data_IF_933664509882
#
_entry.id   IF_933664509882
#
_cell.length_a   1.000
_cell.length_b   1.000
_cell.length_c   1.000
_cell.angle_alpha   90.00
_cell.angle_beta   90.00
_cell.angle_gamma   90.00
#
_symmetry.space_group_name_H-M   'P 1'
#
loop_
_entity.id
_entity.type
_entity.pdbx_description
1 polymer ?
#
# COMPACT_ATOMS: atom_id res chain seq x y z
N UNK A 1 -47.23 -19.65 58.92
CA UNK A 1 -47.65 -18.46 57.51
C UNK A 1 -46.51 -17.48 56.95
N UNK A 2 -45.35 -17.54 57.70
CA UNK A 2 -44.52 -16.58 57.43
C UNK A 2 -43.79 -16.84 56.23
N UNK A 3 -44.03 -18.45 55.79
CA UNK A 3 -43.08 -18.58 54.06
C UNK A 3 -43.94 -17.92 53.41
N UNK A 4 -45.50 -17.84 53.42
CA UNK A 4 -46.24 -17.57 52.15
C UNK A 4 -46.34 -16.26 51.53
N UNK A 5 -45.85 -15.40 52.78
CA UNK A 5 -45.40 -14.07 52.42
C UNK A 5 -44.48 -13.52 51.75
N UNK A 6 -43.23 -14.23 51.62
CA UNK A 6 -42.11 -14.27 50.90
C UNK A 6 -41.77 -14.73 50.00
N UNK A 7 -42.82 -15.82 48.94
CA UNK A 7 -43.05 -16.12 47.79
C UNK A 7 -43.71 -15.20 47.14
N UNK A 8 -44.72 -14.59 47.71
CA UNK A 8 -45.78 -13.43 47.20
C UNK A 8 -44.77 -12.22 46.97
N UNK A 9 -43.59 -11.81 47.96
CA UNK A 9 -43.11 -10.39 47.89
C UNK A 9 -42.11 -11.21 46.37
N UNK A 10 -41.70 -12.30 46.33
CA UNK A 10 -40.54 -12.48 45.63
C UNK A 10 -41.49 -12.34 43.81
N UNK A 11 -42.88 -12.36 43.84
CA UNK A 11 -43.21 -12.95 42.69
C UNK A 11 -43.81 -11.66 42.07
N UNK A 12 -44.23 -10.55 43.28
CA UNK A 12 -44.75 -9.12 42.63
C UNK A 12 -42.96 -8.39 42.29
N UNK A 13 -42.31 -8.54 42.55
CA UNK A 13 -40.80 -7.67 42.14
C UNK A 13 -40.44 -8.18 40.87
N UNK A 14 -40.85 -9.82 40.44
CA UNK A 14 -40.67 -10.37 39.21
C UNK A 14 -41.52 -9.88 37.98
N UNK A 15 -42.94 -9.18 38.74
CA UNK A 15 -43.94 -8.63 37.49
C UNK A 15 -43.54 -6.94 37.68
N UNK A 16 -42.66 -6.50 38.11
CA UNK A 16 -42.47 -5.33 38.44
C UNK A 16 -40.93 -4.22 37.05
N UNK A 17 -40.60 -5.34 36.47
CA UNK A 17 -39.72 -5.13 35.84
C UNK A 17 -40.21 -4.81 34.72
N UNK A 18 -39.85 -3.35 34.22
CA UNK A 18 -40.25 -2.77 32.85
C UNK A 18 -39.85 -3.65 32.04
N UNK A 19 -40.46 -4.47 31.33
CA UNK A 19 -40.34 -5.05 29.81
C UNK A 19 -39.38 -3.78 28.83
N UNK A 20 -38.43 -3.22 29.01
CA UNK A 20 -37.35 -2.68 28.40
C UNK A 20 -37.72 -3.37 26.97
N UNK A 21 -38.20 -3.25 26.69
CA UNK A 21 -38.19 -3.38 24.86
C UNK A 21 -37.18 -2.56 23.89
N UNK A 22 -36.71 -2.28 24.34
CA UNK A 22 -35.34 -1.76 23.97
C UNK A 22 -35.20 -2.14 22.23
N UNK A 23 -35.91 -1.83 21.53
CA UNK A 23 -35.65 -1.99 20.11
C UNK A 23 -34.19 -2.52 19.91
N UNK A 24 -33.51 -3.65 19.78
CA UNK A 24 -32.33 -3.73 19.15
C UNK A 24 -31.64 -2.62 18.34
N UNK A 25 -30.59 -2.06 18.04
CA UNK A 25 -30.37 -0.80 17.75
C UNK A 25 -30.25 -1.75 15.71
N UNK A 26 -31.47 -0.86 15.19
CA UNK A 26 -30.95 -1.98 13.54
C UNK A 26 -28.93 -2.02 13.27
N UNK A 27 -29.14 -3.06 12.83
CA UNK A 27 -27.91 -2.60 12.30
C UNK A 27 -27.65 -1.48 11.39
N UNK A 28 -26.49 -0.55 11.87
CA UNK A 28 -26.58 0.68 10.78
C UNK A 28 -26.13 -0.01 9.45
N UNK A 29 -26.23 0.01 8.33
CA UNK A 29 -26.02 -0.18 7.33
C UNK A 29 -24.12 0.15 6.97
N UNK A 30 -23.31 -1.06 7.33
CA UNK A 30 -21.72 -0.46 6.31
C UNK A 30 -22.19 0.64 6.04
N UNK A 31 -21.58 1.77 6.32
CA UNK A 31 -20.95 3.10 5.66
C UNK A 31 -20.27 2.29 3.98
N UNK A 32 -21.75 2.88 3.00
CA UNK A 32 -20.73 2.78 1.40
C UNK A 32 -19.89 3.29 1.02
N UNK A 33 -18.63 2.12 0.83
CA UNK A 33 -17.56 2.90 0.88
C UNK A 33 -17.42 4.02 -0.27
N UNK A 34 -16.77 5.64 0.22
CA UNK A 34 -16.90 6.47 -0.17
C UNK A 34 -16.12 5.84 -1.53
N UNK A 35 -16.39 6.32 -2.82
CA UNK A 35 -15.72 6.22 -3.73
C UNK A 35 -14.32 6.74 -3.92
N UNK A 36 -13.17 5.89 -4.43
CA UNK A 36 -11.99 6.59 -4.52
C UNK A 36 -11.64 7.48 -5.26
N UNK A 37 -11.13 8.21 -4.52
CA UNK A 37 -10.50 9.80 -5.62
C UNK A 37 -10.02 9.76 -7.05
N UNK A 38 -10.18 10.91 -7.84
CA UNK A 38 -9.99 10.27 -8.76
C UNK A 38 -8.71 11.10 -9.56
N UNK A 39 -7.65 11.80 -8.31
CA UNK A 39 -6.44 12.20 -8.32
C UNK A 39 -6.09 12.82 -7.27
N UNK A 40 -4.78 13.65 -7.55
CA UNK A 40 -4.14 14.66 -6.59
C UNK A 40 -3.67 13.98 -5.31
N UNK A 41 -3.71 14.73 -4.20
CA UNK A 41 -2.82 14.31 -2.74
C UNK A 41 -3.94 13.14 -2.51
N UNK A 42 -5.05 13.76 -2.66
CA UNK A 42 -6.36 12.67 -1.93
C UNK A 42 -6.02 10.89 -2.09
N UNK A 43 -6.11 10.87 -3.95
CA UNK A 43 -5.77 9.87 -3.96
C UNK A 43 -4.22 8.50 -3.52
N UNK A 44 -3.68 9.93 -2.84
CA UNK A 44 -2.26 9.36 -2.05
C UNK A 44 -2.65 8.64 -0.86
N UNK A 45 -3.61 9.69 -0.14
CA UNK A 45 -4.28 9.46 1.03
C UNK A 45 -4.94 8.46 1.17
N UNK A 46 -5.74 8.05 0.05
CA UNK A 46 -6.65 6.92 0.13
C UNK A 46 -5.93 5.48 -0.10
N UNK A 47 -4.97 5.55 -0.68
CA UNK A 47 -3.96 4.17 -1.00
C UNK A 47 -2.88 3.98 0.18
N UNK A 48 -2.65 5.63 0.72
CA UNK A 48 -2.13 5.06 2.42
C UNK A 48 -2.78 4.24 2.95
N UNK A 49 -3.76 4.80 3.54
CA UNK A 49 -4.92 4.10 4.12
C UNK A 49 -4.62 2.91 3.86
N UNK A 50 -5.16 1.82 2.77
CA UNK A 50 -5.13 0.75 2.35
C UNK A 50 -3.44 -0.06 2.65
N UNK A 51 -2.75 0.49 2.76
CA UNK A 51 -1.53 0.46 3.51
C UNK A 51 -1.69 0.23 4.49
N UNK A 52 -1.71 1.06 5.17
CA UNK A 52 -1.85 1.15 6.75
C UNK A 52 -2.33 -0.31 6.92
N UNK A 53 -3.20 -0.69 6.71
CA UNK A 53 -4.61 -1.07 7.04
C UNK A 53 -4.03 -3.16 6.07
N UNK A 54 -3.18 -2.89 5.92
CA UNK A 54 -2.63 -4.18 5.07
C UNK A 54 -3.34 -4.68 4.07
N UNK A 55 -4.13 -3.97 3.12
CA UNK A 55 -5.09 -3.80 2.15
C UNK A 55 -4.95 -4.72 0.77
N UNK A 56 -4.03 -5.22 0.56
CA UNK A 56 -3.22 -6.14 -0.56
C UNK A 56 -3.09 -7.02 -0.66
N UNK A 57 -3.31 -8.46 -1.33
CA UNK A 57 -2.86 -9.39 -1.38
C UNK A 57 -1.47 -10.44 -1.50
N UNK A 58 -0.56 -9.46 -1.98
CA UNK A 58 0.98 -9.78 -1.50
C UNK A 58 1.92 -8.49 -1.79
N UNK A 59 3.01 -8.85 -2.30
CA UNK A 59 4.04 -8.12 -2.38
C UNK A 59 4.00 -6.57 -3.46
N UNK A 60 3.57 -7.40 -4.70
CA UNK A 60 3.14 -6.69 -5.89
C UNK A 60 2.36 -5.87 -5.88
N UNK A 61 1.01 -6.02 -4.86
CA UNK A 61 0.02 -5.17 -4.75
C UNK A 61 0.90 -3.88 -3.91
N UNK A 62 1.30 -4.55 -2.63
CA UNK A 62 1.96 -3.57 -2.04
C UNK A 62 2.88 -2.28 -2.90
N UNK A 63 3.54 -2.84 -3.67
CA UNK A 63 4.62 -1.86 -5.00
C UNK A 63 3.80 -1.37 -5.23
N UNK A 64 2.38 -1.61 -5.74
CA UNK A 64 1.83 -1.33 -6.84
C UNK A 64 1.33 0.17 -6.02
N UNK A 65 0.57 0.14 -5.15
CA UNK A 65 -0.24 0.74 -3.84
C UNK A 65 0.84 2.15 -3.61
N UNK A 66 2.45 1.66 -3.81
CA UNK A 66 3.89 2.44 -2.97
C UNK A 66 3.85 3.13 -4.46
N UNK A 67 4.26 3.05 -5.50
CA UNK A 67 4.50 3.55 -6.91
C UNK A 67 3.04 4.39 -7.66
N UNK A 68 2.18 4.40 -6.78
CA UNK A 68 1.01 4.91 -7.40
C UNK A 68 0.79 4.57 -9.31
N UNK A 69 0.69 3.64 -9.48
CA UNK A 69 0.69 3.75 -10.52
C UNK A 69 1.71 4.53 -11.82
N UNK A 70 2.33 4.87 -11.13
CA UNK A 70 3.43 5.11 -11.65
C UNK A 70 4.17 4.71 -13.04
N UNK A 71 4.35 3.45 -12.71
CA UNK A 71 4.94 2.80 -13.80
C UNK A 71 3.77 1.86 -14.25
N UNK A 72 2.51 1.64 -14.07
CA UNK A 72 1.65 1.15 -14.65
C UNK A 72 1.88 -0.17 -14.29
N UNK A 73 1.77 -0.98 -15.38
CA UNK A 73 2.15 -2.85 -15.27
C UNK A 73 3.21 -3.25 -15.32
N UNK A 74 4.20 -2.38 -15.60
CA UNK A 74 5.36 -2.84 -15.31
C UNK A 74 5.95 -3.35 -14.18
N UNK A 75 5.71 -3.02 -13.30
CA UNK A 75 6.14 -3.64 -11.90
C UNK A 75 5.64 -4.92 -11.87
N UNK A 76 4.03 -4.85 -12.11
CA UNK A 76 3.21 -6.36 -11.79
C UNK A 76 4.17 -7.45 -13.10
N UNK A 77 4.52 -7.00 -13.69
CA UNK A 77 5.09 -8.08 -14.88
C UNK A 77 6.22 -8.54 -14.58
N UNK A 78 7.20 -7.25 -13.84
CA UNK A 78 8.85 -7.97 -13.28
C UNK A 78 8.44 -8.92 -12.10
N UNK A 79 7.50 -8.84 -11.29
CA UNK A 79 6.90 -9.41 -10.43
C UNK A 79 6.65 -11.11 -10.52
N UNK A 80 5.60 -10.94 -11.61
CA UNK A 80 4.92 -12.15 -12.40
C UNK A 80 6.28 -12.75 -13.39
N UNK A 81 7.31 -12.23 -13.35
CA UNK A 81 8.93 -13.10 -13.76
C UNK A 81 9.42 -13.25 -13.12
N UNK A 82 9.55 -12.54 -11.82
CA UNK A 82 10.69 -12.37 -10.90
C UNK A 82 9.98 -12.83 -10.02
N UNK A 83 9.35 -13.28 -8.75
CA UNK A 83 8.45 -13.68 -7.86
C UNK A 83 9.65 -13.44 -6.76
N UNK A 84 9.05 -13.05 -5.83
CA UNK A 84 10.02 -12.43 -4.53
C UNK A 84 9.01 -12.96 -3.33
N UNK A 85 8.77 -14.98 -3.42
CA UNK A 85 7.93 -15.48 -2.39
C UNK A 85 8.20 -15.68 -0.57
N UNK A 86 9.25 -15.04 -0.54
CA UNK A 86 10.12 -14.85 0.48
C UNK A 86 8.80 -13.36 1.36
N UNK A 87 9.03 -12.69 0.50
CA UNK A 87 8.63 -11.17 0.75
C UNK A 87 6.72 -11.33 1.01
N UNK A 88 6.23 -12.22 -0.17
CA UNK A 88 4.87 -12.70 0.20
C UNK A 88 4.86 -12.96 1.58
N UNK A 89 5.50 -14.13 1.95
CA UNK A 89 5.23 -14.85 3.66
C UNK A 89 5.96 -14.01 4.74
N UNK A 90 6.63 -12.71 4.30
CA UNK A 90 6.62 -11.75 5.30
C UNK A 90 5.40 -10.64 5.46
N UNK A 91 4.72 -10.84 4.81
CA UNK A 91 3.89 -9.45 4.71
C UNK A 91 2.55 -10.56 5.54
N UNK A 92 2.37 -11.66 5.03
CA UNK A 92 1.36 -12.71 5.70
C UNK A 92 1.23 -12.98 6.91
N UNK A 93 3.14 -13.15 7.65
CA UNK A 93 3.56 -13.68 9.04
C UNK A 93 3.01 -12.18 9.90
N UNK A 94 3.86 -10.76 9.20
CA UNK A 94 3.34 -9.88 9.82
C UNK A 94 1.28 -9.26 9.71
N UNK A 95 0.71 -10.00 9.34
CA UNK A 95 -0.76 -10.01 9.21
C UNK A 95 -1.18 -10.17 10.04
N UNK A 96 -0.59 -11.85 10.45
CA UNK A 96 -0.99 -12.92 11.69
C UNK A 96 -0.91 -12.39 12.80
N UNK A 97 0.91 -11.78 12.55
CA UNK A 97 0.92 -11.14 14.08
C UNK A 97 -0.15 -9.81 14.79
N UNK A 98 -0.34 -9.16 13.59
CA UNK A 98 -1.49 -8.29 13.96
C UNK A 98 -2.47 -8.68 14.33
N UNK A 99 -3.12 -9.69 13.86
CA UNK A 99 -4.52 -10.61 13.78
C UNK A 99 -4.51 -11.49 15.42
N UNK A 100 -3.13 -11.54 16.00
CA UNK A 100 -2.92 -12.30 16.98
C UNK A 100 -3.06 -11.31 18.21
N UNK A 101 -2.28 -10.08 17.78
CA UNK A 101 -1.81 -9.19 18.79
C UNK A 101 -2.73 -8.53 19.36
N UNK A 102 -3.77 -7.84 18.39
CA UNK A 102 -4.34 -6.94 18.32
C UNK A 102 -6.43 -7.43 18.04
N UNK A 103 -6.49 -8.55 17.42
CA UNK A 103 -7.77 -9.04 17.05
C UNK A 103 -7.83 -8.59 15.52
N UNK A 104 -8.99 -9.68 14.90
CA UNK A 104 -8.91 -9.85 13.06
C UNK A 104 -9.61 -8.26 12.90
N UNK A 105 -9.96 -7.47 13.77
CA UNK A 105 -10.74 -6.18 13.63
C UNK A 105 -10.25 -4.57 13.68
N UNK A 106 -8.18 -4.92 14.03
CA UNK A 106 -7.59 -4.32 14.01
C UNK A 106 -7.39 -2.97 12.47
N UNK A 107 -7.55 -1.71 12.83
CA UNK A 107 -7.63 -0.48 11.86
C UNK A 107 -6.48 0.67 12.37
N UNK A 108 -6.14 1.04 11.46
CA UNK A 108 -5.19 2.23 11.35
C UNK A 108 -6.33 3.19 10.19
N UNK A 109 -6.60 4.59 10.83
CA UNK A 109 -7.33 5.58 10.41
C UNK A 109 -6.26 6.75 10.60
N UNK A 110 -6.24 7.70 9.18
CA UNK A 110 -5.81 8.57 9.41
C UNK A 110 -6.86 9.71 10.06
N UNK A 111 -6.59 10.02 11.08
CA UNK A 111 -7.41 10.49 11.94
C UNK A 111 -7.15 12.49 11.79
N UNK A 112 -5.93 12.62 11.44
CA UNK A 112 -5.36 14.33 11.15
C UNK A 112 -3.97 13.69 10.52
N UNK A 113 -3.94 14.97 9.73
CA UNK A 113 -2.93 15.62 8.40
C UNK A 113 -2.32 16.58 8.21
N UNK A 114 -0.83 17.02 8.10
CA UNK A 114 -0.47 18.10 8.04
C UNK A 114 0.55 18.13 6.33
N UNK A 115 0.75 18.84 6.11
CA UNK A 115 1.34 19.31 4.62
C UNK A 115 1.81 20.80 4.80
N UNK A 116 3.21 20.66 4.40
CA UNK A 116 4.38 21.34 3.92
C UNK A 116 5.15 21.42 2.84
N UNK A 117 4.80 22.69 1.78
CA UNK A 117 5.43 22.70 0.74
C UNK A 117 7.05 22.84 1.12
N UNK A 118 7.55 21.89 -0.06
CA UNK A 118 9.13 21.93 -0.19
C UNK A 118 9.86 22.93 -0.85
N UNK A 119 11.02 23.23 -1.04
CA UNK A 119 11.55 24.17 -1.95
C UNK A 119 12.09 23.01 -3.35
N UNK A 120 12.14 23.73 -3.86
CA UNK A 120 12.99 23.67 -5.37
C UNK A 120 13.96 22.70 -5.67
N UNK A 121 14.99 22.67 -4.11
CA UNK A 121 15.67 21.78 -4.38
C UNK A 121 15.13 20.73 -4.18
N UNK A 122 14.27 20.61 -3.44
CA UNK A 122 14.01 18.97 -3.23
C UNK A 122 13.19 18.14 -4.34
N UNK A 123 12.77 18.85 -5.47
CA UNK A 123 11.79 18.99 -6.35
C UNK A 123 13.12 18.35 -7.57
N UNK A 124 14.32 19.37 -7.41
CA UNK A 124 15.18 19.53 -8.32
C UNK A 124 16.47 17.58 -7.97
N UNK A 125 16.74 17.38 -6.62
CA UNK A 125 17.05 16.38 -5.85
C UNK A 125 16.28 15.04 -6.50
N UNK A 126 15.05 15.35 -6.52
CA UNK A 126 14.31 13.65 -6.87
C UNK A 126 14.21 13.83 -8.13
N UNK A 127 14.34 14.65 -9.57
CA UNK A 127 14.33 14.55 -10.63
C UNK A 127 15.60 13.71 -10.88
N UNK A 128 16.91 14.30 -10.16
CA UNK A 128 17.80 13.89 -10.98
C UNK A 128 17.97 11.83 -10.30
N UNK A 129 17.41 11.70 -9.28
CA UNK A 129 16.97 10.19 -9.04
C UNK A 129 16.70 9.35 -10.01
N UNK A 130 14.90 9.89 -10.19
CA UNK A 130 14.52 9.41 -11.48
C UNK A 130 15.53 10.04 -12.55
N UNK A 131 16.30 10.24 -12.87
CA UNK A 131 17.05 10.57 -14.03
C UNK A 131 18.09 9.19 -14.20
N UNK A 132 18.39 9.22 -12.86
CA UNK A 132 19.44 7.92 -12.83
C UNK A 132 18.45 6.50 -12.63
N UNK A 133 17.39 6.54 -12.34
CA UNK A 133 16.64 5.13 -12.40
C UNK A 133 16.43 4.97 -13.86
N UNK A 134 16.29 5.65 -14.74
CA UNK A 134 15.73 5.59 -16.10
C UNK A 134 17.05 5.32 -17.12
N UNK A 135 18.17 6.23 -16.41
CA UNK A 135 19.53 5.57 -17.03
C UNK A 135 19.74 4.68 -17.01
N UNK A 136 19.39 3.63 -15.73
CA UNK A 136 20.09 2.05 -15.66
C UNK A 136 18.49 1.31 -16.17
N UNK A 137 17.62 1.44 -16.50
CA UNK A 137 16.41 0.78 -16.78
C UNK A 137 16.93 0.86 -18.30
N UNK A 138 17.31 1.64 -18.76
CA UNK A 138 18.02 1.88 -20.69
C UNK A 138 18.75 0.91 -20.95
N UNK A 139 19.65 1.02 -19.75
CA UNK A 139 20.92 0.20 -19.99
C UNK A 139 20.77 -1.04 -20.67
N UNK A 140 19.96 -1.68 -19.41
CA UNK A 140 18.95 -3.09 -20.15
C UNK A 140 18.51 -3.63 -21.28
N UNK A 141 17.88 -2.33 -21.83
CA UNK A 141 17.10 -2.09 -22.89
C UNK A 141 18.09 -2.11 -23.96
N UNK A 142 18.94 -1.36 -24.06
CA UNK A 142 19.75 -0.98 -25.00
C UNK A 142 20.70 -2.06 -25.67
N UNK A 143 21.00 -2.85 -24.21
CA UNK A 143 22.05 -3.90 -24.77
C UNK A 143 21.23 -4.65 -25.25
N UNK A 144 19.73 -5.01 -24.93
CA UNK A 144 18.98 -6.25 -25.46
C UNK A 144 18.67 -6.64 -26.70
N UNK A 145 18.50 -5.10 -27.18
CA UNK A 145 17.97 -4.90 -28.75
C UNK A 145 19.23 -5.66 -29.42
N UNK A 146 20.63 -5.54 -29.33
CA UNK A 146 21.75 -6.28 -29.84
C UNK A 146 21.69 -7.72 -29.64
N UNK A 147 21.23 -8.70 -28.84
CA UNK A 147 20.98 -10.17 -28.64
C UNK A 147 20.67 -11.06 -29.44
N UNK A 148 21.51 -11.49 -29.32
CA UNK A 148 20.82 -13.29 -30.37
C UNK A 148 20.17 -13.77 -30.02
N UNK A 149 19.51 -14.82 -30.65
CA UNK A 149 18.59 -16.04 -29.75
C UNK A 149 19.44 -16.71 -28.95
N UNK A 150 20.87 -16.72 -29.16
CA UNK A 150 21.92 -17.29 -27.65
C UNK A 150 22.04 -16.69 -26.29
N UNK A 151 22.25 -15.18 -26.43
CA UNK A 151 22.29 -14.18 -25.84
C UNK A 151 20.45 -14.18 -25.14
N UNK A 152 19.96 -14.28 -25.46
CA UNK A 152 18.56 -14.27 -25.19
C UNK A 152 18.00 -15.61 -24.45
N UNK A 153 18.57 -16.85 -24.54
CA UNK A 153 18.76 -17.98 -23.88
C UNK A 153 19.33 -18.22 -22.69
N UNK A 154 20.28 -17.68 -22.88
CA UNK A 154 21.66 -17.63 -21.57
C UNK A 154 20.78 -16.56 -20.68
N UNK A 155 20.34 -14.97 -21.46
CA UNK A 155 19.68 -14.15 -20.18
C UNK A 155 18.18 -15.29 -19.66
N UNK A 156 17.53 -15.93 -20.07
CA UNK A 156 16.56 -16.27 -19.89
C UNK A 156 16.68 -17.15 -18.34
N UNK A 157 17.45 -18.46 -18.94
CA UNK A 157 18.61 -19.21 -18.12
C UNK A 157 19.10 -18.66 -16.54
N UNK A 158 19.35 -17.48 -17.15
CA UNK A 158 20.32 -16.46 -15.65
C UNK A 158 18.99 -15.97 -14.92
N UNK A 159 17.77 -15.51 -15.42
CA UNK A 159 16.79 -15.31 -14.72
C UNK A 159 15.62 -16.28 -14.01
N UNK A 160 16.11 -17.61 -14.43
CA UNK A 160 15.59 -18.93 -14.45
C UNK A 160 13.81 -18.81 -14.98
N UNK A 161 13.87 -17.96 -16.03
CA UNK A 161 12.39 -18.14 -17.03
C UNK A 161 12.68 -18.48 -18.25
N UNK A 162 11.37 -18.44 -19.15
CA UNK A 162 11.52 -18.64 -20.22
C UNK A 162 12.05 -17.48 -21.33
N UNK A 163 12.25 -17.40 -22.60
CA UNK A 163 12.78 -16.29 -23.51
C UNK A 163 11.39 -15.65 -23.57
N UNK A 164 10.13 -16.09 -23.78
CA UNK A 164 9.01 -14.99 -23.76
C UNK A 164 8.96 -14.13 -22.69
N UNK A 165 8.94 -14.86 -21.25
CA UNK A 165 9.50 -13.57 -20.42
C UNK A 165 10.37 -12.80 -19.63
N UNK A 166 11.22 -13.41 -20.88
CA UNK A 166 12.68 -12.43 -20.62
C UNK A 166 12.43 -11.36 -21.42
N UNK A 167 12.12 -11.44 -22.89
CA UNK A 167 11.13 -10.20 -23.42
C UNK A 167 10.60 -9.64 -22.45
N UNK A 168 8.92 -9.41 -22.22
CA UNK A 168 8.38 -9.28 -21.43
C UNK A 168 9.07 -8.50 -20.24
N UNK A 169 10.06 -9.04 -19.54
CA UNK A 169 10.95 -8.62 -18.48
C UNK A 169 11.69 -7.43 -19.31
N UNK A 170 12.49 -7.72 -19.88
CA UNK A 170 12.94 -6.52 -20.21
C UNK A 170 11.87 -5.36 -21.36
N UNK A 171 10.71 -5.38 -22.03
CA UNK A 171 9.80 -4.73 -22.26
C UNK A 171 9.22 -4.10 -20.95
N UNK A 172 9.05 -4.57 -20.16
CA UNK A 172 8.85 -3.60 -18.88
C UNK A 172 9.46 -3.31 -18.28
N UNK A 173 11.34 -3.15 -18.39
CA UNK A 173 12.13 -2.11 -18.02
C UNK A 173 12.52 -0.95 -18.62
N UNK A 174 11.78 -1.54 -20.61
CA UNK A 174 11.39 -0.68 -21.10
C UNK A 174 10.55 0.62 -20.82
N UNK A 175 9.29 0.61 -20.26
CA UNK A 175 8.29 0.80 -20.10
C UNK A 175 8.61 1.95 -18.59
N UNK A 176 9.27 1.47 -18.04
CA UNK A 176 9.76 1.72 -16.57
C UNK A 176 10.58 3.08 -17.15
N UNK A 177 11.85 3.02 -17.94
CA UNK A 177 12.44 3.72 -18.44
C UNK A 177 12.02 4.85 -18.88
N UNK A 178 11.34 4.70 -20.05
CA UNK A 178 9.86 5.61 -20.48
C UNK A 178 9.08 6.22 -19.66
N UNK A 179 8.78 6.02 -18.47
CA UNK A 179 8.03 6.57 -17.74
C UNK A 179 8.29 7.99 -16.82
N UNK A 180 9.88 7.54 -16.04
CA UNK A 180 10.71 8.26 -15.79
C UNK A 180 11.62 9.43 -16.77
N UNK A 181 11.13 8.76 -18.01
CA UNK A 181 11.70 9.90 -19.20
C UNK A 181 11.37 11.20 -19.28
N UNK A 182 12.26 11.89 -19.36
CA UNK A 182 11.25 13.38 -19.39
C UNK A 182 10.36 14.02 -18.05
N UNK A 183 10.31 13.00 -17.11
CA UNK A 183 10.00 13.32 -15.66
C UNK A 183 9.48 14.68 -15.35
N UNK A 184 8.72 15.72 -15.41
CA UNK A 184 8.75 16.82 -14.39
C UNK A 184 8.77 16.54 -13.31
N UNK A 185 9.28 16.97 -12.18
CA UNK A 185 8.75 17.22 -10.52
C UNK A 185 8.79 18.72 -10.68
N UNK A 186 7.53 19.07 -10.07
CA UNK A 186 6.64 20.39 -10.22
C UNK A 186 6.66 20.69 -8.93
N UNK A 187 6.24 19.74 -8.06
CA UNK A 187 5.89 20.35 -6.72
C UNK A 187 6.56 19.33 -5.59
N UNK A 188 6.98 19.40 -4.59
CA UNK A 188 7.38 18.80 -3.06
C UNK A 188 6.93 18.72 -2.05
N UNK A 189 5.80 18.24 -1.22
CA UNK A 189 5.14 17.96 -0.06
C UNK A 189 5.71 17.52 0.89
N UNK A 190 6.47 17.74 2.24
CA UNK A 190 6.39 16.88 3.17
C UNK A 190 4.95 16.62 3.78
N UNK A 191 4.25 15.36 4.22
CA UNK A 191 2.98 15.26 4.58
C UNK A 191 3.52 14.52 6.28
N UNK A 192 2.98 15.02 6.90
CA UNK A 192 3.10 14.39 8.57
C UNK A 192 1.13 13.88 8.50
N UNK A 193 1.16 12.34 8.64
CA UNK A 193 0.22 11.78 9.06
C UNK A 193 -0.71 11.37 9.95
N UNK A 194 -1.18 11.50 10.55
CA UNK A 194 -1.67 11.28 12.72
C UNK A 194 -2.66 10.24 12.34
N UNK A 195 -2.35 8.63 12.73
CA UNK A 195 -2.64 7.33 12.84
C UNK A 195 -3.48 7.02 14.12
N UNK A 196 -5.05 6.93 14.17
CA UNK A 196 -5.21 6.52 15.28
C UNK A 196 -5.42 5.00 14.79
N UNK A 197 -4.50 4.10 16.06
CA UNK A 197 -5.26 2.48 16.05
C UNK A 197 -5.72 1.97 16.89
N UNK A 198 -6.56 0.96 16.65
CA UNK A 198 -7.20 0.47 17.29
C UNK A 198 -7.59 -1.60 16.86
N UNK A 199 -8.01 -2.30 18.02
CA UNK A 199 -8.32 -3.41 17.42
C UNK A 199 -9.18 -3.88 18.73
N UNK A 200 -9.88 -4.97 18.53
CA UNK A 200 -10.68 -5.54 19.77
C UNK A 200 -9.54 -6.30 21.33
N UNK A 201 -8.90 -6.15 21.01
CA UNK A 201 -7.93 -6.59 22.18
C UNK A 201 -6.22 -5.53 22.75
N UNK A 202 -6.45 -4.10 22.00
CA UNK A 202 -5.97 -3.51 22.44
C UNK A 202 -6.68 -1.99 22.88
N UNK A 203 -6.28 -1.10 23.37
CA UNK A 203 -6.84 0.56 23.74
C UNK A 203 -6.24 1.63 22.11
N UNK A 204 -6.88 2.07 21.93
CA UNK A 204 -6.55 3.34 21.16
C UNK A 204 -5.29 3.74 20.90
N UNK A 205 -4.33 3.69 19.90
CA UNK A 205 -2.84 4.15 19.83
C UNK A 205 -2.94 5.59 18.95
N UNK A 206 -1.84 6.28 19.22
CA UNK A 206 -1.91 7.38 18.36
C UNK A 206 -0.23 7.67 17.91
N UNK A 207 -0.01 8.11 16.75
CA UNK A 207 1.15 7.60 16.39
C UNK A 207 0.90 8.43 15.07
N UNK A 208 2.47 9.10 14.77
CA UNK A 208 2.44 9.49 13.51
C UNK A 208 3.51 9.26 12.36
N UNK A 209 3.34 9.59 11.16
CA UNK A 209 4.10 9.00 10.28
C UNK A 209 4.65 10.45 9.09
N UNK A 210 5.95 10.43 9.24
CA UNK A 210 6.24 11.37 7.71
C UNK A 210 6.49 10.85 6.61
N UNK A 211 6.17 11.27 5.34
CA UNK A 211 6.32 10.73 4.07
C UNK A 211 6.58 12.33 3.28
N UNK A 212 7.12 12.59 1.95
CA UNK A 212 7.81 13.20 0.94
C UNK A 212 7.00 12.69 0.20
N UNK A 213 5.98 13.60 -0.16
CA UNK A 213 5.21 13.38 -2.23
C UNK A 213 5.35 14.23 -3.04
N UNK A 214 6.14 13.95 -4.39
CA UNK A 214 6.33 14.53 -5.31
C UNK A 214 5.11 14.89 -6.56
N UNK A 215 4.70 15.74 -6.92
CA UNK A 215 4.13 15.64 -7.91
C UNK A 215 4.82 15.52 -9.24
N UNK A 216 4.43 14.57 -9.84
CA UNK A 216 5.25 14.15 -11.03
C UNK A 216 4.51 13.81 -12.18
N UNK A 217 4.74 14.48 -13.38
CA UNK A 217 3.54 14.55 -14.75
C UNK A 217 1.82 14.71 -14.00
N UNK A 218 1.99 15.64 -12.84
CA UNK A 218 0.25 15.78 -12.61
C UNK A 218 -0.12 14.62 -11.49
N UNK A 219 1.11 13.51 -11.64
CA UNK A 219 0.47 12.42 -10.47
C UNK A 219 1.42 13.00 -8.81
N UNK A 220 0.65 12.24 -7.97
CA UNK A 220 1.80 12.57 -6.75
C UNK A 220 2.36 10.91 -6.53
N UNK A 221 3.49 10.92 -6.50
CA UNK A 221 4.48 10.15 -6.10
C UNK A 221 4.59 9.99 -4.39
N UNK A 222 5.33 9.08 -4.08
CA UNK A 222 5.81 9.24 -2.74
C UNK A 222 7.63 8.69 -2.85
N UNK A 223 8.41 9.87 -1.87
CA UNK A 223 9.98 8.97 -2.17
C UNK A 223 10.39 8.16 -2.52
N UNK A 224 9.29 6.86 -1.76
CA UNK A 224 10.14 5.68 -1.58
C UNK A 224 9.66 4.90 -2.94
N UNK A 225 8.87 5.60 -3.97
CA UNK A 225 9.36 5.65 -5.44
C UNK A 225 10.97 5.27 -6.00
N UNK A 226 11.22 6.02 -5.06
CA UNK A 226 13.02 5.78 -5.98
C UNK A 226 14.32 4.28 -5.55
N UNK A 227 13.76 4.10 -4.06
CA UNK A 227 14.03 3.36 -3.30
C UNK A 227 13.68 1.54 -3.84
N UNK A 228 12.07 1.73 -4.46
CA UNK A 228 11.34 0.71 -5.37
C UNK A 228 11.72 0.19 -6.33
N UNK A 229 12.05 1.31 -6.92
CA UNK A 229 12.73 1.45 -8.89
C UNK A 229 14.00 0.60 -8.40
N UNK A 230 15.06 1.70 -7.46
CA UNK A 230 16.26 0.79 -7.30
C UNK A 230 16.29 -1.00 -6.92
N UNK A 231 15.83 -1.08 -5.95
CA UNK A 231 15.04 -2.75 -5.51
C UNK A 231 15.14 -3.45 -6.67
N UNK A 232 13.87 -2.58 -7.89
CA UNK A 232 13.12 -3.63 -8.88
C UNK A 232 14.83 -3.90 -9.76
N UNK A 233 14.94 -2.84 -10.26
CA UNK A 233 16.19 -2.70 -10.74
C UNK A 233 17.62 -3.66 -10.75
N UNK A 234 17.50 -3.75 -9.44
CA UNK A 234 18.07 -4.29 -8.82
C UNK A 234 18.32 -6.28 -8.81
N UNK A 235 17.17 -6.84 -9.13
CA UNK A 235 16.84 -7.60 -9.63
C UNK A 235 17.31 -8.66 -10.47
N UNK A 236 18.15 -7.52 -11.77
CA UNK A 236 19.02 -7.83 -12.73
C UNK A 236 20.46 -7.67 -12.71
N UNK A 237 20.88 -7.18 -12.12
CA UNK A 237 22.47 -6.91 -11.36
C UNK A 237 22.44 -7.56 -10.35
#
# INVERSE_FOLDING_TARGET
MKRLSLLLLALLILLSLPACTGSAPKPTAAPTPEPAPSGGVELWYYRAQSRYNMEYGGFGEYLSLMCDDFYGDSVKTILRILPMPDKDKEIEEKRAWYDEKYGSDWRYVISDRRETELDDDACADFAAELEDVCRRAEALTKVADTWSDAEWADFAEGMGCGIGDARELVEAYAAMADACRGAQVTRAIETEVYLSFSGSKTETLMTSEKNTLYEVNGRYVSEMLIDVSCSIINLIY
#
